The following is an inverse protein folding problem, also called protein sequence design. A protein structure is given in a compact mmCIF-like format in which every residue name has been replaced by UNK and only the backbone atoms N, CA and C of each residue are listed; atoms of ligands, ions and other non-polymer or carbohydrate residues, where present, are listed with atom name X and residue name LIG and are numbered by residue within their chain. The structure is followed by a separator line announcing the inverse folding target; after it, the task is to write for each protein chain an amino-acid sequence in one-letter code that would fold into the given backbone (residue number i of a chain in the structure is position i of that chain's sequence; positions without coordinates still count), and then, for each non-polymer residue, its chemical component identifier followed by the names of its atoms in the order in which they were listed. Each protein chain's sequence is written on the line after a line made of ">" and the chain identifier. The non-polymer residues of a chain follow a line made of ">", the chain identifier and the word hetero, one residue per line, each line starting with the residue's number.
data_IF_797373955906
#
_entry.id   IF_797373955906
#
_cell.length_a   1.000
_cell.length_b   1.000
_cell.length_c   1.000
_cell.angle_alpha   90.00
_cell.angle_beta   90.00
_cell.angle_gamma   90.00
#
_symmetry.space_group_name_H-M   'P 1'
#
loop_
_entity.id
_entity.type
_entity.pdbx_description
1 polymer ?
#
# COMPACT_ATOMS: atom_id res chain seq x y z
N UNK A 1 27.50 -3.64 -8.77
CA UNK A 1 27.08 -2.68 -9.87
C UNK A 1 26.96 -2.46 -11.51
N UNK A 2 26.18 -3.52 -11.54
CA UNK A 2 25.78 -3.85 -13.07
C UNK A 2 24.38 -4.27 -13.62
N UNK A 3 23.44 -3.86 -12.51
CA UNK A 3 22.24 -4.41 -12.44
C UNK A 3 21.55 -2.90 -13.42
N UNK A 4 21.44 -2.39 -12.88
CA UNK A 4 20.47 -0.79 -13.69
C UNK A 4 20.92 -0.23 -14.96
N UNK A 5 21.71 -1.12 -15.76
CA UNK A 5 22.24 -0.27 -17.17
C UNK A 5 20.79 -0.58 -18.46
N UNK A 6 20.05 0.60 -18.26
CA UNK A 6 19.22 0.67 -19.05
C UNK A 6 18.06 1.14 -18.63
N UNK A 7 17.79 1.06 -17.54
CA UNK A 7 16.65 1.57 -16.56
C UNK A 7 17.20 3.14 -15.62
N UNK A 8 17.76 4.04 -15.88
CA UNK A 8 18.36 5.11 -14.86
C UNK A 8 16.79 5.86 -15.24
N UNK A 9 16.25 6.23 -16.61
CA UNK A 9 14.99 6.65 -16.33
C UNK A 9 14.11 6.54 -15.31
N UNK A 10 13.29 5.17 -15.52
CA UNK A 10 12.37 4.63 -14.70
C UNK A 10 12.53 4.44 -13.05
N UNK A 11 14.14 4.55 -12.75
CA UNK A 11 14.91 4.97 -10.98
C UNK A 11 14.40 6.61 -11.12
N UNK A 12 14.44 7.39 -11.73
CA UNK A 12 14.92 8.60 -11.64
C UNK A 12 13.25 8.98 -11.61
N UNK A 13 12.01 8.05 -12.30
CA UNK A 13 11.00 8.48 -12.07
C UNK A 13 10.20 8.19 -11.13
N UNK A 14 10.46 6.76 -10.29
CA UNK A 14 10.90 5.84 -9.18
C UNK A 14 10.54 7.11 -7.68
N UNK A 15 12.31 7.59 -8.09
CA UNK A 15 12.60 8.46 -7.16
C UNK A 15 11.96 10.23 -6.75
N UNK A 16 11.64 10.48 -8.02
CA UNK A 16 10.54 11.35 -7.97
C UNK A 16 9.21 11.37 -7.68
N UNK A 17 8.49 10.57 -7.88
CA UNK A 17 7.17 9.80 -7.21
C UNK A 17 7.10 9.83 -5.64
N UNK A 18 8.45 8.99 -5.24
CA UNK A 18 8.68 9.14 -3.87
C UNK A 18 9.09 10.46 -3.05
N UNK A 19 9.55 11.80 -3.73
CA UNK A 19 9.98 12.75 -3.48
C UNK A 19 8.84 13.42 -3.46
N UNK A 20 7.75 13.41 -4.01
CA UNK A 20 5.84 13.58 -3.92
C UNK A 20 5.86 13.91 -3.24
N UNK A 21 5.58 12.13 -2.57
CA UNK A 21 5.00 12.50 -1.34
C UNK A 21 5.72 12.34 -0.06
N UNK A 22 6.60 12.79 -0.12
CA UNK A 22 7.68 13.39 0.93
C UNK A 22 7.03 14.47 1.41
N UNK A 23 6.94 15.66 0.16
CA UNK A 23 8.05 17.05 0.70
C UNK A 23 6.78 17.68 1.21
N UNK A 24 5.37 17.34 0.91
CA UNK A 24 4.28 18.14 1.02
C UNK A 24 4.27 19.52 0.56
N UNK A 25 4.90 19.70 -0.29
CA UNK A 25 5.27 21.03 -0.91
C UNK A 25 6.08 20.80 -1.94
N UNK A 26 6.18 21.31 -3.32
CA UNK A 26 6.00 22.28 -4.36
C UNK A 26 5.39 21.74 -5.47
N UNK A 27 4.33 23.07 -5.78
CA UNK A 27 3.57 22.49 -7.14
C UNK A 27 4.71 22.52 -8.11
N UNK A 28 4.91 21.47 -8.49
CA UNK A 28 5.44 21.22 -10.02
C UNK A 28 3.79 20.41 -10.30
N UNK A 29 3.33 21.17 -11.34
CA UNK A 29 1.99 20.59 -11.63
C UNK A 29 2.53 19.78 -13.54
N UNK A 30 2.92 18.32 -12.63
CA UNK A 30 2.51 17.17 -13.50
C UNK A 30 1.49 16.29 -12.82
N UNK A 31 0.15 16.88 -13.29
CA UNK A 31 -0.64 16.04 -13.82
C UNK A 31 -0.38 15.67 -15.39
N UNK A 32 -0.18 14.73 -15.18
CA UNK A 32 0.30 14.11 -16.31
C UNK A 32 0.29 12.57 -16.44
N UNK A 33 -0.04 11.79 -17.61
CA UNK A 33 0.33 10.00 -18.10
C UNK A 33 1.75 10.50 -18.44
N UNK A 34 2.85 10.64 -17.66
CA UNK A 34 4.22 10.16 -18.31
C UNK A 34 4.32 8.48 -18.76
N UNK A 35 4.35 8.40 -19.79
CA UNK A 35 4.22 6.91 -20.53
C UNK A 35 5.70 7.45 -21.09
N UNK A 36 6.34 6.07 -20.76
CA UNK A 36 7.67 5.60 -21.26
C UNK A 36 7.54 4.26 -22.08
N UNK A 37 8.38 3.45 -22.58
CA UNK A 37 8.35 1.75 -22.95
C UNK A 37 9.16 1.02 -21.73
N UNK A 38 7.29 0.69 -20.73
CA UNK A 38 7.35 -0.29 -19.79
C UNK A 38 7.23 0.46 -18.22
N UNK A 39 7.37 1.70 -18.35
CA UNK A 39 6.69 2.59 -17.29
C UNK A 39 5.64 3.53 -16.84
N UNK A 40 4.39 3.77 -16.24
CA UNK A 40 3.16 4.39 -16.65
C UNK A 40 2.76 5.00 -15.09
N UNK A 41 3.34 5.92 -15.25
CA UNK A 41 2.72 7.57 -13.85
C UNK A 41 1.71 7.87 -14.05
N UNK A 42 0.85 7.47 -12.80
CA UNK A 42 -0.30 8.19 -12.78
C UNK A 42 -0.29 8.61 -11.37
N UNK A 43 0.20 10.11 -11.48
CA UNK A 43 -0.24 11.44 -10.30
C UNK A 43 -2.00 11.75 -9.94
N UNK A 44 -2.22 11.32 -9.03
CA UNK A 44 -3.84 11.39 -8.67
C UNK A 44 -3.75 12.40 -7.96
N UNK A 45 -4.18 13.96 -8.20
CA UNK A 45 -4.06 14.87 -7.20
C UNK A 45 -5.69 14.73 -6.05
N UNK A 46 -5.12 15.65 -5.34
CA UNK A 46 -6.20 15.94 -4.04
C UNK A 46 -7.41 16.34 -4.75
N UNK A 47 -9.10 16.45 -3.72
CA UNK A 47 -9.58 17.51 -4.12
C UNK A 47 -9.51 18.37 -2.78
N UNK A 48 -9.70 19.56 -3.11
CA UNK A 48 -9.88 20.64 -2.46
C UNK A 48 -9.49 20.90 -0.81
N UNK A 49 -7.95 21.44 -0.42
CA UNK A 49 -7.41 21.85 0.75
C UNK A 49 -6.20 22.66 0.72
N UNK A 50 -5.81 23.49 1.01
CA UNK A 50 -4.66 24.43 0.58
C UNK A 50 -3.66 23.86 1.88
N UNK A 51 -3.40 21.97 1.59
CA UNK A 51 -2.27 21.14 1.65
C UNK A 51 -2.17 20.38 0.96
N UNK A 52 -1.00 20.10 0.44
CA UNK A 52 -0.73 19.51 -0.76
C UNK A 52 0.30 18.43 -0.76
N UNK A 53 -0.35 17.34 -0.24
CA UNK A 53 0.49 16.04 0.26
C UNK A 53 -0.33 14.95 -1.01
N UNK A 54 0.42 14.56 -2.38
CA UNK A 54 0.27 14.21 -3.31
C UNK A 54 -0.14 12.27 -3.04
N UNK A 55 -0.67 11.70 -3.82
CA UNK A 55 -0.99 10.42 -4.11
C UNK A 55 -0.33 9.83 -4.97
N UNK A 56 0.56 8.95 -5.38
CA UNK A 56 1.19 8.92 -6.78
C UNK A 56 0.93 7.43 -7.06
N UNK A 57 1.19 6.78 -7.72
CA UNK A 57 0.63 5.46 -8.63
C UNK A 57 1.65 5.48 -9.66
N UNK A 58 2.65 4.44 -9.42
CA UNK A 58 3.61 4.10 -10.32
C UNK A 58 3.47 2.71 -10.89
N UNK A 59 3.03 2.26 -12.03
CA UNK A 59 2.94 1.12 -12.77
C UNK A 59 4.17 0.92 -13.63
N UNK A 60 5.30 -0.17 -13.13
CA UNK A 60 6.37 -0.77 -13.62
C UNK A 60 6.02 -1.88 -14.95
N UNK A 61 5.93 -1.76 -16.31
CA UNK A 61 5.72 -3.22 -16.74
C UNK A 61 7.32 -3.61 -17.43
N UNK A 62 7.05 -4.61 -18.29
CA UNK A 62 7.92 -5.52 -19.22
C UNK A 62 8.34 -6.97 -19.01
N UNK A 63 8.92 -7.75 -19.68
CA UNK A 63 9.13 -9.03 -19.61
C UNK A 63 9.47 -9.45 -18.44
N UNK A 64 9.18 -11.09 -18.16
CA UNK A 64 10.09 -11.98 -17.08
C UNK A 64 11.75 -11.33 -17.38
N UNK A 65 12.24 -11.25 -16.03
CA UNK A 65 13.54 -11.06 -15.72
C UNK A 65 14.11 -9.74 -16.06
N UNK A 66 13.53 -8.57 -16.55
CA UNK A 66 13.84 -7.20 -16.96
C UNK A 66 14.20 -6.32 -15.43
N UNK A 67 14.20 -6.98 -14.61
CA UNK A 67 14.72 -6.47 -13.46
C UNK A 67 13.73 -5.16 -12.33
N UNK A 68 12.07 -5.17 -13.15
CA UNK A 68 11.26 -4.67 -12.57
C UNK A 68 11.29 -4.75 -11.14
N UNK A 69 11.07 -5.42 -10.08
CA UNK A 69 11.30 -6.26 -8.45
C UNK A 69 12.30 -5.56 -8.12
N UNK A 70 13.72 -5.44 -9.18
CA UNK A 70 14.93 -5.37 -8.38
C UNK A 70 14.77 -3.67 -8.12
N UNK A 71 14.75 -3.21 -8.97
CA UNK A 71 14.54 -1.70 -9.68
C UNK A 71 13.79 -1.09 -8.40
N UNK A 72 12.73 -1.62 -8.20
CA UNK A 72 12.36 -0.79 -6.55
C UNK A 72 12.42 -1.61 -5.55
N UNK A 73 12.95 -2.91 -5.22
CA UNK A 73 13.55 -2.94 -4.04
C UNK A 73 14.86 -2.45 -3.74
N UNK A 74 15.64 -1.81 -4.84
CA UNK A 74 17.02 -0.76 -4.76
C UNK A 74 16.39 1.03 -3.95
N UNK A 75 15.09 1.01 -4.46
CA UNK A 75 14.22 2.28 -3.99
C UNK A 75 13.94 2.00 -2.06
N UNK A 76 13.31 0.73 -2.53
CA UNK A 76 12.87 0.14 -1.34
C UNK A 76 13.95 0.15 0.20
N UNK A 77 15.35 -0.19 -0.55
CA UNK A 77 16.43 -0.09 0.33
C UNK A 77 16.91 1.40 0.89
N UNK A 78 16.85 2.38 -0.14
CA UNK A 78 17.46 3.51 -0.09
C UNK A 78 16.18 4.29 1.22
N UNK A 79 14.79 3.96 0.83
CA UNK A 79 13.62 4.28 1.28
C UNK A 79 13.91 4.04 3.34
N UNK A 80 14.32 2.22 3.82
CA UNK A 80 14.21 2.02 4.43
C UNK A 80 15.59 2.43 5.83
N UNK A 81 16.82 2.96 4.69
CA UNK A 81 17.86 3.64 5.20
C UNK A 81 17.57 4.82 5.73
N UNK A 82 16.49 5.56 5.06
CA UNK A 82 16.41 6.97 5.66
C UNK A 82 15.47 6.57 7.00
N UNK A 83 14.89 5.83 7.30
CA UNK A 83 13.72 5.47 8.51
C UNK A 83 12.48 6.60 8.54
N UNK A 84 12.25 7.51 7.71
CA UNK A 84 10.86 8.20 7.86
C UNK A 84 9.96 7.42 7.20
N UNK A 85 10.15 6.64 6.31
CA UNK A 85 8.94 6.28 5.28
C UNK A 85 8.37 4.48 5.52
N UNK A 86 7.41 4.25 5.54
CA UNK A 86 7.11 2.87 5.78
C UNK A 86 7.17 2.50 4.00
N UNK A 87 8.22 1.07 3.79
CA UNK A 87 8.49 0.50 2.41
C UNK A 87 7.64 -0.85 2.94
N UNK A 88 6.41 -1.56 2.52
CA UNK A 88 5.71 -2.48 2.56
C UNK A 88 5.62 -3.25 1.16
N UNK A 89 6.19 -4.68 1.40
CA UNK A 89 5.91 -5.32 -0.66
C UNK A 89 4.99 -6.40 0.12
N UNK A 90 4.29 -6.90 -1.17
CA UNK A 90 3.33 -7.58 -1.40
C UNK A 90 3.42 -8.41 -2.65
N UNK A 91 4.21 -9.34 -2.74
CA UNK A 91 4.55 -9.96 -3.74
C UNK A 91 3.30 -11.01 -3.82
N UNK A 92 3.18 -10.96 -5.26
CA UNK A 92 1.78 -11.78 -5.60
C UNK A 92 2.57 -13.07 -5.82
N UNK A 93 2.28 -14.28 -6.05
CA UNK A 93 2.22 -15.89 -6.21
C UNK A 93 1.34 -16.52 -7.08
N UNK A 94 1.35 -17.73 -7.83
CA UNK A 94 0.82 -18.41 -8.33
C UNK A 94 -0.19 -19.19 -7.20
N UNK A 95 0.56 -19.49 -6.67
CA UNK A 95 0.18 -20.16 -5.17
C UNK A 95 -1.13 -19.97 -4.20
N UNK A 96 -0.47 -18.58 -3.96
CA UNK A 96 -1.35 -18.06 -2.80
C UNK A 96 -2.45 -17.19 -3.22
N UNK A 97 -2.92 -17.64 -4.59
CA UNK A 97 -3.88 -17.16 -5.22
C UNK A 97 -5.45 -16.96 -4.75
N UNK A 98 -5.32 -18.50 -4.31
CA UNK A 98 -6.60 -19.08 -3.15
C UNK A 98 -7.20 -18.34 -2.15
N UNK A 99 -5.47 -17.34 -1.80
CA UNK A 99 -6.02 -16.51 -0.29
C UNK A 99 -6.20 -15.38 -0.43
N UNK A 100 -7.93 -14.84 -0.61
CA UNK A 100 -7.84 -13.19 -1.03
C UNK A 100 -6.77 -12.15 -0.02
N UNK A 101 -6.25 -11.09 -0.44
CA UNK A 101 -5.30 -10.73 -0.19
C UNK A 101 -4.17 -11.03 0.74
N UNK A 102 -3.66 -12.04 0.89
CA UNK A 102 -2.61 -12.39 1.05
C UNK A 102 -1.40 -11.92 0.82
N UNK A 103 -1.00 -11.65 -0.09
CA UNK A 103 0.20 -10.50 -0.68
C UNK A 103 0.25 -9.21 0.16
N UNK A 104 -1.12 -8.76 0.36
CA UNK A 104 -1.28 -7.50 0.97
C UNK A 104 -0.86 -7.34 2.32
N UNK A 105 -1.97 -8.47 3.16
CA UNK A 105 -1.48 -8.67 4.50
C UNK A 105 -0.68 -9.09 4.94
N UNK A 106 0.27 -9.76 4.20
CA UNK A 106 1.95 -10.00 4.47
C UNK A 106 2.63 -8.77 4.70
N UNK A 107 2.63 -7.59 3.68
CA UNK A 107 3.31 -5.91 3.17
C UNK A 107 2.30 -5.42 4.42
N UNK A 108 0.99 -5.44 5.29
CA UNK A 108 0.77 -4.70 6.18
C UNK A 108 1.39 -5.14 7.51
N UNK A 109 1.21 -6.09 7.24
CA UNK A 109 1.74 -7.49 8.97
C UNK A 109 3.13 -6.65 9.10
N UNK A 110 4.26 -6.58 8.24
CA UNK A 110 5.35 -6.06 8.28
C UNK A 110 5.18 -4.73 8.22
N UNK A 111 4.26 -3.72 7.50
CA UNK A 111 3.99 -2.73 8.01
C UNK A 111 4.08 -2.44 9.76
N UNK A 112 2.88 -2.89 10.23
CA UNK A 112 2.99 -3.17 11.37
C UNK A 112 4.19 -3.23 12.57
N UNK A 113 4.79 -4.14 12.36
CA UNK A 113 6.08 -4.27 13.33
C UNK A 113 6.92 -3.54 13.00
N UNK A 114 7.35 -2.56 11.90
CA UNK A 114 7.70 -1.29 11.71
C UNK A 114 7.15 -0.04 12.20
N UNK A 115 5.76 -0.06 11.87
CA UNK A 115 5.21 1.35 13.23
C UNK A 115 5.56 0.51 14.66
N UNK A 116 5.37 -0.48 14.92
CA UNK A 116 5.79 -0.77 16.96
C UNK A 116 7.46 -0.27 16.51
N UNK A 117 8.28 -0.51 15.78
CA UNK A 117 9.69 0.32 15.92
C UNK A 117 9.57 1.51 16.12
N UNK A 118 9.33 2.30 15.69
CA UNK A 118 9.20 3.95 15.26
C UNK A 118 9.68 4.22 17.02
N UNK A 119 9.40 6.00 16.78
CA UNK A 119 9.97 6.45 18.34
C UNK A 119 8.46 6.67 18.94
N UNK A 120 8.77 6.71 20.30
CA UNK A 120 7.59 6.60 21.33
C UNK A 120 6.61 7.55 20.99
N UNK A 121 6.47 8.39 20.65
CA UNK A 121 6.01 10.00 20.21
C UNK A 121 5.11 9.52 18.69
N UNK A 122 5.63 8.99 17.64
CA UNK A 122 4.92 8.56 16.34
C UNK A 122 4.23 7.42 16.74
N UNK A 123 4.62 6.05 17.76
CA UNK A 123 3.81 5.21 17.42
C UNK A 123 2.75 5.58 18.41
N UNK A 124 2.58 6.65 19.41
CA UNK A 124 1.52 7.11 19.95
C UNK A 124 0.46 7.84 19.37
N UNK A 125 0.84 8.56 18.72
CA UNK A 125 0.41 9.17 17.60
C UNK A 125 -0.22 8.86 15.98
N UNK A 126 0.22 7.24 15.47
CA UNK A 126 -0.30 6.98 14.76
C UNK A 126 -1.51 5.53 15.50
N UNK A 127 -0.71 5.17 16.35
CA UNK A 127 -1.75 4.42 16.79
C UNK A 127 -3.25 5.10 17.36
N UNK A 128 -3.33 5.98 18.01
CA UNK A 128 -4.23 6.84 18.56
C UNK A 128 -5.25 6.87 16.81
N UNK A 129 -4.40 7.50 15.67
CA UNK A 129 -5.13 7.60 14.64
C UNK A 129 -5.75 6.79 14.25
N UNK A 130 -5.03 5.12 13.92
CA UNK A 130 -5.33 3.76 13.33
C UNK A 130 -7.07 3.69 14.51
N UNK A 131 -6.64 3.52 15.67
CA UNK A 131 -7.84 3.01 16.59
C UNK A 131 -8.69 4.31 15.56
N UNK A 132 -8.72 5.30 15.98
CA UNK A 132 -9.95 6.18 15.44
C UNK A 132 -10.82 6.23 14.30
N UNK A 133 -9.71 5.50 13.24
CA UNK A 133 -10.44 4.65 12.13
C UNK A 133 -10.34 3.43 11.15
N UNK A 134 -10.32 2.62 12.33
CA UNK A 134 -10.75 1.27 12.48
C UNK A 134 -11.55 1.32 13.63
N UNK A 135 -12.25 1.63 14.43
CA UNK A 135 -13.22 1.64 15.61
C UNK A 135 -13.17 0.25 16.28
N UNK A 136 -15.01 -0.39 16.21
CA UNK A 136 -14.81 -1.23 17.06
C UNK A 136 -14.72 -2.53 16.03
N UNK A 137 -14.48 -2.18 14.75
CA UNK A 137 -14.88 -3.37 13.81
C UNK A 137 -13.26 -3.61 13.32
N UNK A 138 -12.41 -4.02 14.61
CA UNK A 138 -10.96 -3.95 14.19
C UNK A 138 -10.83 -5.71 14.30
N UNK A 139 -11.50 -6.62 14.62
CA UNK A 139 -11.27 -7.88 14.85
C UNK A 139 -11.05 -8.88 13.35
N UNK A 140 -11.89 -8.49 12.18
CA UNK A 140 -11.29 -8.73 11.11
C UNK A 140 -9.99 -8.15 10.78
N UNK A 141 -9.26 -7.52 11.17
CA UNK A 141 -8.17 -7.05 10.36
C UNK A 141 -7.33 -8.08 11.30
N UNK A 142 -7.83 -8.05 12.90
CA UNK A 142 -6.75 -8.67 13.60
C UNK A 142 -6.36 -9.85 13.48
N UNK A 143 -7.59 -10.82 12.56
CA UNK A 143 -7.82 -12.10 11.78
C UNK A 143 -6.70 -12.12 11.04
N UNK A 144 -6.80 -10.94 9.76
CA UNK A 144 -5.89 -10.99 8.92
C UNK A 144 -4.27 -10.52 8.31
N UNK A 145 -4.65 -9.52 9.97
CA UNK A 145 -3.31 -9.11 10.34
C UNK A 145 -2.37 -9.32 11.52
N UNK A 146 -1.76 -10.52 11.92
CA UNK A 146 -1.44 -10.72 13.41
C UNK A 146 -1.21 -9.72 14.14
N UNK A 147 -0.34 -9.48 13.63
CA UNK A 147 0.48 -7.92 14.19
C UNK A 147 -0.04 -6.42 14.58
N UNK A 148 -1.43 -6.63 14.25
CA UNK A 148 -2.49 -5.62 14.25
C UNK A 148 -2.47 -5.08 15.46
N UNK A 149 -2.86 -6.54 15.87
CA UNK A 149 -3.24 -6.42 17.60
C UNK A 149 -2.40 -5.59 18.69
N UNK A 150 -1.06 -5.91 18.42
CA UNK A 150 -0.04 -5.58 18.98
C UNK A 150 0.11 -3.67 18.91
N UNK A 151 -0.23 -3.57 17.50
CA UNK A 151 -0.35 -1.94 17.04
C UNK A 151 -1.43 -1.60 17.85
N UNK A 152 -2.32 -2.19 18.11
CA UNK A 152 -3.61 -1.72 18.46
C UNK A 152 -3.75 -1.48 20.01
N UNK A 153 -2.84 -2.50 20.72
CA UNK A 153 -2.68 -2.29 22.01
C UNK A 153 -3.27 -2.48 23.13
N UNK A 154 -3.09 -3.09 24.10
CA UNK A 154 -4.03 -3.11 25.55
C UNK A 154 -5.32 -2.97 25.55
N UNK A 155 -5.76 -1.47 25.35
CA UNK A 155 -7.19 -0.85 25.46
C UNK A 155 -8.07 -0.69 24.57
N UNK A 156 -7.96 -1.93 23.39
CA UNK A 156 -8.89 -2.06 22.82
C UNK A 156 -9.64 -3.37 22.84
N UNK A 157 -8.55 -4.10 23.67
CA UNK A 157 -9.32 -5.34 24.19
C UNK A 157 -10.52 -5.25 25.32
N UNK A 158 -10.47 -4.22 25.71
CA UNK A 158 -11.24 -3.84 27.07
C UNK A 158 -12.42 -3.14 26.58
N UNK A 159 -12.71 -2.60 25.56
CA UNK A 159 -14.09 -1.85 24.89
C UNK A 159 -14.86 -3.56 24.18
N UNK A 160 -13.87 -4.42 23.84
CA UNK A 160 -14.54 -5.53 23.08
C UNK A 160 -15.26 -7.00 24.06
N UNK A 161 -15.48 -6.11 25.36
CA UNK A 161 -16.23 -6.73 26.56
C UNK A 161 -17.90 -6.64 26.40
N UNK A 162 -18.19 -6.70 25.03
CA UNK A 162 -19.87 -6.76 24.57
C UNK A 162 -19.94 -7.61 24.11
N UNK A 163 -20.58 -8.46 24.40
CA UNK A 163 -20.82 -10.39 24.34
C UNK A 163 -21.77 -9.90 23.34
N UNK A 164 -20.88 -10.73 22.30
CA UNK A 164 -20.85 -10.97 20.54
C UNK A 164 -19.79 -10.68 19.68
N UNK A 165 -18.97 -9.91 19.73
CA UNK A 165 -17.74 -10.20 18.94
C UNK A 165 -16.97 -11.02 18.38
N UNK A 166 -17.05 -11.93 18.47
CA UNK A 166 -16.58 -13.72 17.59
C UNK A 166 -17.55 -13.90 16.61
N UNK A 167 -17.77 -12.81 15.42
CA UNK A 167 -18.62 -13.46 14.50
C UNK A 167 -17.99 -13.49 12.84
N UNK A 168 -16.57 -13.77 13.25
CA UNK A 168 -15.89 -13.66 11.91
C UNK A 168 -15.97 -15.16 11.61
N UNK A 169 -16.10 -16.19 12.41
CA UNK A 169 -16.66 -17.66 12.06
C UNK A 169 -17.42 -17.93 11.28
N UNK A 170 -18.58 -17.24 11.05
CA UNK A 170 -19.38 -17.10 10.70
C UNK A 170 -20.35 -16.33 9.96
N UNK A 171 -19.45 -15.14 9.39
CA UNK A 171 -19.89 -13.95 8.33
C UNK A 171 -19.43 -14.82 7.12
N UNK A 172 -20.69 -14.00 6.27
CA UNK A 172 -20.38 -14.40 4.66
C UNK A 172 -19.06 -13.90 4.25
N UNK A 173 -17.68 -14.81 3.34
CA UNK A 173 -16.73 -14.72 2.99
C UNK A 173 -16.90 -13.28 2.29
N UNK A 174 -17.43 -12.74 1.32
CA UNK A 174 -17.92 -11.66 0.48
C UNK A 174 -18.23 -10.33 1.57
N UNK A 175 -18.61 -10.80 2.60
CA UNK A 175 -18.85 -9.55 3.35
C UNK A 175 -17.69 -8.81 4.44
N UNK A 176 -16.86 -10.08 4.53
CA UNK A 176 -15.48 -10.14 5.48
C UNK A 176 -14.49 -9.58 4.29
N UNK A 177 -14.69 -9.72 2.61
CA UNK A 177 -13.37 -8.99 2.30
C UNK A 177 -14.17 -7.48 1.98
N UNK A 178 -14.91 -7.54 2.02
CA UNK A 178 -15.61 -6.08 1.68
C UNK A 178 -15.09 -5.14 2.76
N UNK A 179 -15.54 -5.49 3.81
CA UNK A 179 -15.16 -5.14 5.34
C UNK A 179 -13.59 -5.05 5.57
N UNK A 180 -12.74 -6.02 4.78
CA UNK A 180 -11.06 -5.95 4.71
C UNK A 180 -10.69 -4.55 4.02
N UNK A 181 -11.26 -4.43 2.90
CA UNK A 181 -11.50 -3.62 1.80
C UNK A 181 -11.65 -2.41 2.56
N UNK A 182 -12.33 -1.91 3.48
CA UNK A 182 -12.80 -0.39 4.27
C UNK A 182 -11.93 -0.49 5.21
N UNK A 183 -11.83 -1.37 5.63
CA UNK A 183 -10.82 -1.28 7.02
C UNK A 183 -9.59 -0.81 6.91
N UNK A 184 -8.28 -1.67 6.02
CA UNK A 184 -7.29 -1.23 4.68
C UNK A 184 -7.06 -0.19 4.41
N UNK A 185 -8.42 0.13 3.95
CA UNK A 185 -8.18 1.69 3.35
C UNK A 185 -8.02 2.79 4.26
N UNK A 186 -8.83 2.50 5.60
CA UNK A 186 -8.85 3.46 6.46
C UNK A 186 -7.84 3.36 7.43
N UNK A 187 -7.44 1.94 7.71
CA UNK A 187 -5.82 1.75 8.26
C UNK A 187 -3.99 2.76 7.19
N UNK A 188 -4.56 2.44 6.20
CA UNK A 188 -3.57 3.34 5.53
C UNK A 188 -3.69 4.73 5.57
N UNK A 189 -4.95 5.16 5.38
CA UNK A 189 -5.21 6.50 5.47
C UNK A 189 -4.64 7.65 6.89
N UNK A 190 -5.13 6.14 7.72
CA UNK A 190 -4.63 7.06 9.27
C UNK A 190 -3.08 6.81 9.17
N UNK A 191 -2.32 6.18 8.93
CA UNK A 191 -0.68 5.97 9.13
C UNK A 191 -0.32 7.20 8.02
N UNK A 192 -0.70 7.15 6.27
CA UNK A 192 -0.10 8.19 6.43
C UNK A 192 -0.26 9.74 6.54
N UNK A 193 -1.40 9.97 7.56
CA UNK A 193 -1.30 11.15 7.87
C UNK A 193 0.10 11.92 8.95
N UNK A 194 1.35 10.80 9.73
CA UNK A 194 1.60 10.69 10.12
C UNK A 194 3.38 9.99 9.72
N UNK A 195 3.10 9.43 8.76
CA UNK A 195 4.74 8.75 7.70
C UNK A 195 4.27 8.64 6.75
N UNK A 196 4.97 9.06 5.64
CA UNK A 196 4.86 8.35 3.74
C UNK A 196 4.39 7.01 4.20
N UNK A 197 3.94 6.38 3.11
CA UNK A 197 3.83 4.93 3.01
C UNK A 197 4.13 4.65 1.99
N UNK A 198 4.77 3.60 1.39
CA UNK A 198 5.33 3.34 0.05
C UNK A 198 4.61 1.19 -0.27
N UNK A 199 3.49 1.33 -0.70
CA UNK A 199 3.00 -0.28 -1.18
C UNK A 199 3.37 -0.49 -2.76
N UNK A 200 4.36 -1.32 -2.12
CA UNK A 200 4.95 -2.11 -3.37
C UNK A 200 4.12 -3.65 -3.65
N UNK A 201 3.43 -3.67 -4.98
CA UNK A 201 3.01 -5.19 -5.18
C UNK A 201 3.33 -5.16 -6.40
N UNK A 202 4.04 -6.12 -6.24
CA UNK A 202 4.95 -7.33 -7.10
C UNK A 202 4.13 -8.12 -8.04
N UNK A 203 4.61 -8.51 -9.03
CA UNK A 203 3.74 -9.53 -9.99
C UNK A 203 2.60 -9.50 -9.72
N UNK A 204 1.83 -7.98 -10.41
CA UNK A 204 0.38 -7.80 -10.19
C UNK A 204 -0.49 -8.85 -11.40
N UNK A 205 0.27 -9.33 -12.24
CA UNK A 205 -0.79 -10.58 -12.75
C UNK A 205 -0.83 -11.27 -12.33
N UNK A 206 -0.52 -11.85 -11.17
CA UNK A 206 -1.27 -12.97 -10.59
C UNK A 206 -1.93 -12.31 -9.11
N UNK A 207 -2.46 -10.92 -8.67
CA UNK A 207 -3.34 -10.67 -8.12
C UNK A 207 -5.06 -11.14 -8.14
N UNK A 208 -5.40 -11.88 -7.00
CA UNK A 208 -6.36 -11.85 -6.49
C UNK A 208 -7.83 -10.76 -6.81
N UNK A 209 -8.69 -11.02 -7.14
CA UNK A 209 -9.52 -10.07 -7.61
C UNK A 209 -10.12 -9.06 -6.29
N UNK A 210 -9.37 -9.33 -5.07
CA UNK A 210 -9.67 -8.89 -3.77
C UNK A 210 -8.61 -7.80 -3.64
N UNK A 211 -7.95 -8.33 -4.19
CA UNK A 211 -6.65 -7.58 -3.88
C UNK A 211 -6.65 -6.69 -4.82
N UNK A 212 -7.16 -6.78 -6.20
CA UNK A 212 -7.10 -5.50 -7.10
C UNK A 212 -8.52 -4.44 -6.91
N UNK A 213 -9.27 -5.05 -5.89
CA UNK A 213 -10.59 -3.98 -5.26
C UNK A 213 -9.50 -3.27 -4.47
N UNK A 214 -8.96 -3.78 -3.39
CA UNK A 214 -8.25 -3.32 -2.72
C UNK A 214 -7.48 -1.67 -3.16
N UNK A 215 -6.46 -2.18 -4.01
CA UNK A 215 -5.33 -1.61 -4.70
C UNK A 215 -6.60 0.20 -5.60
N UNK A 216 -6.95 -0.41 -5.64
CA UNK A 216 -8.47 0.17 -6.62
C UNK A 216 -9.11 1.41 -5.88
N UNK A 217 -9.52 0.80 -4.48
CA UNK A 217 -9.91 1.73 -3.76
C UNK A 217 -8.95 2.33 -3.11
N UNK A 218 -7.85 2.50 -2.60
CA UNK A 218 -6.69 3.10 -2.40
C UNK A 218 -6.52 4.14 -3.28
N UNK A 219 -6.15 3.58 -4.52
CA UNK A 219 -6.04 4.75 -5.62
C UNK A 219 -7.03 5.96 -5.51
N UNK A 220 -8.08 5.42 -5.07
CA UNK A 220 -8.92 5.83 -5.24
C UNK A 220 -9.86 7.24 -4.50
N UNK A 221 -9.12 6.64 -3.30
CA UNK A 221 -9.19 7.42 -1.81
C UNK A 221 -7.83 8.48 -2.02
N UNK A 222 -8.71 9.40 -2.13
CA UNK A 222 -8.05 11.15 -2.75
C UNK A 222 -7.66 11.37 -0.89
N UNK A 223 -8.22 10.72 0.22
CA UNK A 223 -7.36 11.50 1.61
C UNK A 223 -6.28 10.78 2.02
N UNK A 224 -5.65 9.65 1.03
CA UNK A 224 -4.55 9.06 1.03
C UNK A 224 -3.74 9.77 0.60
N UNK A 225 -3.09 10.90 1.24
CA UNK A 225 -1.99 11.96 0.93
C UNK A 225 -0.50 11.28 1.49
N UNK A 226 0.31 11.79 0.88
CA UNK A 226 1.70 10.79 1.51
C UNK A 226 1.42 8.82 0.74
N UNK A 227 0.70 8.42 0.14
CA UNK A 227 0.55 7.28 -0.43
C UNK A 227 1.38 7.35 -1.70
N UNK A 228 2.33 6.00 -1.72
CA UNK A 228 2.65 6.13 -3.23
C UNK A 228 2.44 4.59 -3.31
N UNK A 229 2.00 3.84 -4.25
CA UNK A 229 1.68 2.98 -4.77
C UNK A 229 2.62 2.47 -5.55
N UNK A 230 3.34 1.16 -5.85
CA UNK A 230 4.24 0.66 -7.13
C UNK A 230 3.77 -0.82 -6.98
N UNK A 231 3.44 -0.84 -9.04
CA UNK A 231 2.65 -1.88 -9.14
C UNK A 231 3.61 -2.23 -10.36
N UNK A 232 4.44 -3.33 -10.08
CA UNK A 232 4.95 -4.45 -11.04
C UNK A 232 4.04 -5.45 -11.58
N UNK A 233 3.99 -5.60 -13.61
CA UNK A 233 2.88 -6.33 -14.23
C UNK A 233 4.16 -6.76 -15.41
N UNK A 234 3.82 -8.11 -16.52
CA UNK A 234 4.48 -8.24 -17.46
C UNK A 234 3.50 -7.63 -19.11
N UNK A 235 3.52 -6.96 -19.57
CA UNK A 235 3.45 -6.64 -20.58
C UNK A 235 2.60 -7.63 -21.98
N UNK A 236 3.06 -9.13 -21.96
CA UNK A 236 2.90 -10.38 -22.57
C UNK A 236 1.83 -11.03 -22.17
N UNK A 237 1.29 -10.30 -20.81
CA UNK A 237 -0.19 -10.81 -20.33
C UNK A 237 -1.25 -10.02 -20.11
N UNK A 238 -1.57 -8.93 -20.09
CA UNK A 238 -2.66 -7.59 -20.45
C UNK A 238 -2.84 -7.63 -21.88
N UNK A 239 -2.06 -8.01 -23.06
CA UNK A 239 -2.36 -7.74 -24.21
C UNK A 239 -3.66 -8.89 -24.66
N UNK A 240 -3.89 -10.59 -24.42
CA UNK A 240 -4.69 -10.87 -24.43
C UNK A 240 -6.35 -10.94 -23.80
N UNK A 241 -6.07 -10.17 -23.05
CA UNK A 241 -7.19 -9.67 -21.88
C UNK A 241 -8.43 -8.50 -22.51
N UNK A 242 -7.59 -7.61 -23.62
CA UNK A 242 -8.28 -7.09 -24.74
C UNK A 242 -8.32 -8.05 -26.17
N UNK A 243 -9.72 -8.29 -25.94
CA UNK A 243 -11.16 -8.72 -27.65
C UNK A 243 -11.79 -10.58 -27.17
N UNK A 244 -12.45 -10.42 -26.70
CA UNK A 244 -14.06 -9.27 -27.71
C UNK A 244 -14.88 -9.15 -26.24
#
# INVERSE_FOLDING_TARGET
>A
SSALHGRDHEASLLRSAYKRIQLGRVATGIVGKEETKGVEILTVPEKGGNKATSQEVVLISGRSGTGKSHLVRLLGAEIQASGNTLFAEGKFDVIRRAEPLAAINTALDRSCELILSLDGSKLAAIRSAVRDAVGFECSVLEYAIPTFSELLGAQQKMKDTIPGNSTVINENPTKIQHQLIILITRFVRAVCTHIPFVLFADDLQWADTTSLKLLRALVTDQENSGLLLIGCYRDDEVSEISHP
#
